data_IF_319930875637
#
_entry.id   IF_319930875637
#
_cell.length_a   1.000
_cell.length_b   1.000
_cell.length_c   1.000
_cell.angle_alpha   90.00
_cell.angle_beta   90.00
_cell.angle_gamma   90.00
#
_symmetry.space_group_name_H-M   'P 1'
#
loop_
_entity.id
_entity.type
_entity.pdbx_description
1 polymer ?
#
# COMPACT_ATOMS: atom_id res chain seq x y z
N UNK A 1 -9.53 -21.45 1.04
CA UNK A 1 -7.99 -21.21 0.98
C UNK A 1 -7.50 -20.63 1.88
N UNK A 2 -6.64 -21.26 2.73
CA UNK A 2 -6.43 -20.64 4.18
C UNK A 2 -4.65 -19.95 3.67
N UNK A 3 -5.44 -18.59 4.27
CA UNK A 3 -3.78 -17.49 3.52
C UNK A 3 -3.16 -18.58 4.42
N UNK A 4 -1.87 -18.50 3.84
CA UNK A 4 -0.51 -18.56 4.56
C UNK A 4 -0.56 -17.32 5.54
N UNK A 5 0.41 -17.73 6.48
CA UNK A 5 0.86 -16.48 7.33
C UNK A 5 1.65 -15.39 6.31
N UNK A 6 1.06 -14.26 6.80
CA UNK A 6 1.67 -13.04 6.40
C UNK A 6 1.79 -11.62 6.84
N UNK A 7 1.81 -10.77 6.45
CA UNK A 7 2.51 -9.61 7.11
C UNK A 7 1.98 -8.39 6.42
N UNK A 8 1.17 -7.26 6.71
CA UNK A 8 1.16 -5.61 6.60
C UNK A 8 1.57 -4.93 7.30
N UNK A 9 2.81 -4.39 6.44
CA UNK A 9 3.37 -3.30 6.54
C UNK A 9 2.60 -1.89 5.86
N UNK A 10 1.94 -1.08 6.46
CA UNK A 10 0.99 0.13 6.41
C UNK A 10 2.25 0.92 6.94
N UNK A 11 2.24 2.44 5.93
CA UNK A 11 3.34 2.92 5.49
C UNK A 11 2.26 4.84 5.60
N UNK A 12 1.97 5.49 6.91
CA UNK A 12 1.31 6.61 6.46
C UNK A 12 2.54 7.84 6.10
N UNK A 13 2.54 7.62 4.75
CA UNK A 13 3.46 8.92 4.10
C UNK A 13 3.18 10.23 4.37
N UNK A 14 4.75 10.37 5.34
CA UNK A 14 5.33 11.93 5.68
C UNK A 14 6.51 12.65 5.80
N UNK A 15 6.94 13.63 6.69
CA UNK A 15 7.96 14.38 6.54
C UNK A 15 8.71 13.58 7.79
N UNK A 16 9.85 12.23 7.45
CA UNK A 16 10.51 12.13 8.47
C UNK A 16 10.99 12.96 9.50
N UNK A 17 12.04 14.03 9.24
CA UNK A 17 12.58 15.29 9.65
C UNK A 17 11.66 16.16 10.68
N UNK A 18 10.03 15.89 10.55
CA UNK A 18 9.28 16.91 11.54
C UNK A 18 8.58 15.56 11.98
N UNK A 19 8.66 14.43 11.96
CA UNK A 19 7.63 13.40 12.64
C UNK A 19 6.53 13.02 12.44
N UNK A 20 6.27 13.49 10.82
CA UNK A 20 5.09 13.04 10.40
C UNK A 20 4.97 11.85 9.62
N UNK A 21 6.33 10.65 9.58
CA UNK A 21 5.99 9.65 8.70
C UNK A 21 5.96 8.66 10.01
N UNK A 22 5.04 7.60 9.74
CA UNK A 22 4.98 6.46 10.68
C UNK A 22 5.03 5.36 9.96
N UNK A 23 4.92 3.88 10.50
CA UNK A 23 4.24 2.63 9.99
C UNK A 23 3.84 1.84 11.09
N UNK A 24 3.71 0.80 10.42
CA UNK A 24 2.68 -0.18 11.41
C UNK A 24 2.68 -1.47 10.88
N UNK A 25 3.20 -2.88 11.65
CA UNK A 25 2.92 -4.24 10.96
C UNK A 25 1.87 -4.78 12.01
N UNK A 26 1.09 -5.52 10.62
CA UNK A 26 -0.19 -6.36 11.41
C UNK A 26 0.51 -7.77 10.89
N UNK A 27 -0.07 -8.70 11.95
CA UNK A 27 -0.09 -9.93 11.30
C UNK A 27 -1.53 -10.28 10.11
N UNK A 28 -1.59 -11.01 9.61
CA UNK A 28 -2.64 -12.30 9.33
C UNK A 28 -2.62 -13.86 9.53
N UNK A 29 -3.99 -14.19 9.51
CA UNK A 29 -4.96 -13.64 10.21
C UNK A 29 -5.80 -12.89 11.59
N UNK A 30 -4.89 -12.83 12.29
CA UNK A 30 -5.14 -12.45 13.26
C UNK A 30 -5.37 -10.93 13.30
N UNK A 31 -4.69 -9.83 12.49
CA UNK A 31 -4.65 -8.58 12.67
C UNK A 31 -4.12 -8.25 13.93
N UNK A 32 -3.28 -8.83 14.61
CA UNK A 32 -2.22 -8.63 16.29
C UNK A 32 -1.32 -7.13 15.22
N UNK A 33 -0.99 -6.00 15.78
CA UNK A 33 -0.36 -5.14 16.05
C UNK A 33 1.05 -6.05 16.38
N UNK A 34 2.08 -6.03 15.37
CA UNK A 34 3.07 -6.80 15.82
C UNK A 34 4.66 -5.67 15.76
N UNK A 35 4.38 -4.55 15.45
CA UNK A 35 5.49 -3.38 15.45
C UNK A 35 5.34 -2.24 14.87
N UNK A 36 5.84 -1.23 15.20
CA UNK A 36 5.57 0.27 14.79
C UNK A 36 6.91 0.88 14.93
N UNK A 37 6.81 2.11 14.17
CA UNK A 37 7.80 3.00 14.22
C UNK A 37 7.78 3.97 13.38
N UNK A 38 8.55 5.11 13.57
CA UNK A 38 8.36 6.58 12.60
C UNK A 38 9.80 6.69 12.06
N UNK A 39 10.85 5.66 11.39
CA UNK A 39 11.58 5.55 10.41
C UNK A 39 11.44 4.98 9.64
N UNK A 40 11.81 5.13 8.39
CA UNK A 40 11.61 4.39 7.14
C UNK A 40 12.38 3.09 7.17
N UNK A 41 13.55 2.90 7.87
CA UNK A 41 14.38 1.39 8.01
C UNK A 41 13.91 0.55 8.54
N UNK A 42 13.33 0.81 9.62
CA UNK A 42 12.59 -0.14 10.71
C UNK A 42 11.33 -0.43 9.42
N UNK A 43 10.83 0.31 8.80
CA UNK A 43 9.20 -0.45 8.34
C UNK A 43 10.26 -1.38 7.34
N UNK A 44 11.02 -1.10 6.07
CA UNK A 44 11.64 -2.19 5.08
C UNK A 44 12.34 -2.90 5.49
N UNK A 45 12.56 -3.15 7.12
CA UNK A 45 13.31 -4.08 8.14
C UNK A 45 11.95 -5.18 8.45
N UNK A 46 11.43 -4.71 8.80
CA UNK A 46 9.59 -5.68 9.19
C UNK A 46 9.40 -6.59 7.77
N UNK A 47 9.61 -6.05 6.80
CA UNK A 47 9.01 -6.52 5.16
C UNK A 47 10.02 -7.48 5.11
N UNK A 48 11.35 -7.23 5.11
CA UNK A 48 12.25 -7.79 4.92
C UNK A 48 12.26 -8.87 5.70
N UNK A 49 12.42 -8.81 6.98
CA UNK A 49 12.07 -9.98 8.17
C UNK A 49 10.94 -11.09 7.34
N UNK A 50 10.07 -10.59 7.59
CA UNK A 50 8.64 -11.24 7.23
C UNK A 50 8.88 -12.25 6.05
N UNK A 51 9.20 -11.74 5.17
CA UNK A 51 9.65 -12.27 3.61
C UNK A 51 11.18 -13.20 3.50
N UNK A 52 11.93 -13.07 4.58
CA UNK A 52 13.06 -13.77 4.84
C UNK A 52 12.76 -14.80 5.72
N UNK A 53 11.62 -15.33 6.68
CA UNK A 53 10.73 -15.89 7.04
C UNK A 53 10.41 -17.08 6.09
N UNK A 54 9.70 -16.65 4.80
CA UNK A 54 8.98 -17.26 4.00
C UNK A 54 7.76 -16.72 3.77
N UNK A 55 7.35 -15.90 4.72
CA UNK A 55 5.49 -15.41 4.84
C UNK A 55 5.63 -14.64 3.69
N UNK A 56 4.43 -14.28 3.19
CA UNK A 56 4.23 -13.53 2.34
C UNK A 56 3.86 -11.75 3.00
N UNK A 57 4.33 -11.14 2.22
CA UNK A 57 4.14 -9.49 2.95
C UNK A 57 3.25 -8.72 1.97
N UNK A 58 2.55 -7.58 2.57
CA UNK A 58 2.59 -6.31 2.22
C UNK A 58 2.61 -5.32 2.07
N UNK A 59 2.78 -4.67 1.19
CA UNK A 59 3.58 -2.89 1.31
C UNK A 59 2.48 -1.88 1.09
N UNK A 60 1.40 -1.33 1.63
CA UNK A 60 0.71 -0.13 1.70
C UNK A 60 0.78 1.26 2.01
N UNK A 61 0.84 1.85 1.28
CA UNK A 61 1.06 2.69 1.08
C UNK A 61 0.04 3.84 1.50
N UNK A 62 -0.18 5.11 2.59
CA UNK A 62 -1.22 6.01 2.12
C UNK A 62 -0.74 7.49 1.26
N UNK A 63 -0.27 7.16 0.37
CA UNK A 63 -0.71 7.37 -1.01
C UNK A 63 -1.40 7.59 -2.01
N UNK A 64 -2.10 8.53 -3.19
CA UNK A 64 -2.26 8.44 -4.58
C UNK A 64 -0.75 7.72 -5.24
N UNK A 65 -0.84 5.82 -5.89
CA UNK A 65 -0.18 5.46 -5.76
C UNK A 65 -0.77 4.73 -7.53
N UNK A 66 -1.90 4.91 -7.84
CA UNK A 66 -2.26 4.68 -9.34
C UNK A 66 -2.85 6.41 -9.54
N UNK A 67 -2.77 6.80 -11.13
CA UNK A 67 -3.12 7.81 -11.56
C UNK A 67 -3.87 7.29 -13.17
N UNK A 68 -4.69 7.96 -13.00
CA UNK A 68 -5.81 7.90 -14.56
C UNK A 68 -4.96 8.29 -15.38
N UNK A 69 -5.01 8.05 -16.39
CA UNK A 69 -4.79 8.24 -17.82
C UNK A 69 -5.40 8.06 -19.11
N UNK A 70 -6.38 9.41 -18.84
CA UNK A 70 -7.57 9.55 -20.07
C UNK A 70 -6.88 9.55 -21.80
N UNK A 71 -8.16 8.53 -22.68
CA UNK A 71 -7.79 9.16 -23.61
C UNK A 71 -7.97 10.69 -24.47
N UNK A 72 -8.86 11.64 -23.49
CA UNK A 72 -8.71 12.83 -24.16
C UNK A 72 -8.22 13.50 -22.65
N UNK A 73 -7.21 14.36 -23.35
CA UNK A 73 -6.05 15.27 -22.60
C UNK A 73 -7.16 16.70 -21.81
N UNK A 74 -8.27 16.57 -22.12
CA UNK A 74 -9.05 17.62 -21.11
C UNK A 74 -9.49 17.32 -20.54
N UNK A 75 -9.56 15.86 -20.10
CA UNK A 75 -9.65 15.14 -18.54
C UNK A 75 -8.08 14.79 -17.51
N UNK A 76 -7.10 15.04 -17.76
CA UNK A 76 -5.90 15.46 -17.65
C UNK A 76 -5.85 15.81 -15.96
N UNK A 77 -5.60 15.22 -14.95
CA UNK A 77 -5.36 15.50 -13.54
C UNK A 77 -7.55 15.74 -13.11
N UNK A 78 -8.04 14.47 -13.60
CA UNK A 78 -9.60 14.59 -12.94
C UNK A 78 -9.37 13.44 -11.75
N UNK A 79 -9.91 13.18 -11.09
CA UNK A 79 -9.85 12.86 -9.87
C UNK A 79 -10.47 10.65 -10.36
N UNK A 80 -9.61 9.81 -9.47
CA UNK A 80 -10.33 8.83 -9.61
C UNK A 80 -11.97 8.22 -9.30
N UNK A 81 -12.46 7.01 -9.79
CA UNK A 81 -13.57 6.83 -9.45
C UNK A 81 -13.47 6.21 -7.98
N UNK A 82 -14.36 6.83 -6.79
CA UNK A 82 -14.56 6.59 -5.70
C UNK A 82 -13.50 7.65 -4.29
N UNK A 83 -12.83 8.24 -5.24
CA UNK A 83 -11.85 9.06 -4.78
C UNK A 83 -12.39 10.35 -3.91
N UNK A 84 -13.62 11.10 -4.08
CA UNK A 84 -14.67 11.92 -4.06
C UNK A 84 -13.62 13.38 -3.69
N UNK A 85 -13.78 13.90 -2.60
CA UNK A 85 -12.95 15.36 -2.94
C UNK A 85 -11.58 15.70 -2.94
N UNK A 86 -10.86 14.73 -2.35
CA UNK A 86 -9.55 14.56 -2.56
C UNK A 86 -9.17 13.59 -3.70
N UNK A 87 -8.78 14.58 -4.46
CA UNK A 87 -8.12 14.30 -6.11
C UNK A 87 -6.56 14.22 -5.55
N UNK A 88 -6.26 12.80 -6.03
CA UNK A 88 -4.64 12.94 -6.42
C UNK A 88 -3.64 13.97 -7.28
N UNK A 89 -4.57 14.99 -7.77
CA UNK A 89 -3.91 15.59 -8.41
C UNK A 89 -3.95 17.12 -7.74
N UNK A 90 -4.44 17.02 -6.37
CA UNK A 90 -4.67 18.50 -5.86
C UNK A 90 -4.27 18.28 -4.57
N UNK A 91 -4.40 19.41 -4.16
CA UNK A 91 -3.92 19.83 -1.93
C UNK A 91 -3.51 18.36 -1.20
N UNK A 92 -3.91 17.81 -0.51
CA UNK A 92 -3.38 16.76 0.24
C UNK A 92 -2.93 15.71 -0.42
N UNK A 93 -3.53 15.43 -1.73
CA UNK A 93 -3.82 14.19 -2.21
C UNK A 93 -1.86 13.99 -3.00
N UNK A 94 -2.28 15.60 -3.97
CA UNK A 94 -0.71 15.99 -4.41
C UNK A 94 0.14 15.89 -3.49
N UNK A 95 0.13 16.23 -2.37
CA UNK A 95 1.32 16.19 -1.27
C UNK A 95 1.54 15.15 -1.28
N UNK A 96 0.82 13.73 -0.53
CA UNK A 96 0.97 12.55 -0.19
C UNK A 96 1.62 11.84 -1.22
N UNK A 97 0.97 11.98 -2.80
CA UNK A 97 2.00 11.67 -3.78
C UNK A 97 3.23 11.93 -4.17
N UNK A 98 3.40 12.77 -3.99
CA UNK A 98 5.05 13.66 -4.38
C UNK A 98 5.69 12.60 -3.02
N UNK A 99 5.55 12.92 -1.96
CA UNK A 99 6.50 12.12 -0.25
C UNK A 99 6.09 10.18 -0.89
N UNK A 100 4.81 9.95 -1.13
CA UNK A 100 4.56 8.76 -1.38
C UNK A 100 5.72 8.05 -2.55
N UNK A 101 6.23 8.61 -3.91
CA UNK A 101 6.99 8.93 -4.55
C UNK A 101 8.63 8.23 -4.14
N UNK A 102 8.54 9.36 -3.51
CA UNK A 102 10.41 9.02 -2.80
C UNK A 102 10.31 8.51 -1.90
N UNK A 103 9.64 8.24 -0.85
CA UNK A 103 9.51 6.95 0.09
C UNK A 103 9.49 5.75 -0.52
N UNK A 104 8.25 5.12 -0.63
CA UNK A 104 7.81 4.07 -1.90
C UNK A 104 9.17 3.36 -2.10
N UNK A 105 9.60 4.41 -3.24
CA UNK A 105 11.19 3.95 -3.88
C UNK A 105 11.75 3.53 -2.96
N UNK A 106 12.15 4.53 -2.06
CA UNK A 106 13.24 4.15 -1.23
C UNK A 106 13.47 2.95 -0.84
N UNK A 107 12.46 2.80 0.02
CA UNK A 107 11.49 1.83 0.90
C UNK A 107 11.55 -0.03 0.05
N UNK A 108 11.16 -0.02 -1.30
CA UNK A 108 11.45 -0.99 -2.15
C UNK A 108 13.04 -1.14 -2.68
N UNK A 109 13.49 -0.12 -2.11
CA UNK A 109 15.22 -0.47 -3.05
C UNK A 109 16.23 -1.03 -1.72
N UNK A 110 15.42 -0.44 -0.54
CA UNK A 110 16.21 -1.32 0.71
C UNK A 110 15.83 -2.72 0.74
N UNK A 111 14.56 -3.08 0.76
CA UNK A 111 13.46 -4.77 0.72
C UNK A 111 14.17 -5.72 -0.61
N UNK A 112 15.09 -5.00 -1.79
CA UNK A 112 15.29 -5.30 -2.66
C UNK A 112 16.99 -5.84 -2.47
N UNK A 113 17.62 -4.52 -1.83
CA UNK A 113 18.89 -4.78 -1.37
C UNK A 113 18.90 -5.88 -0.31
N UNK A 114 18.01 -6.15 0.21
CA UNK A 114 18.14 -7.26 1.56
C UNK A 114 18.13 -8.61 0.41
N UNK A 115 16.89 -8.48 -0.49
CA UNK A 115 15.88 -9.51 -1.13
C UNK A 115 16.59 -9.72 -2.59
N UNK A 116 17.97 -9.99 -3.14
CA UNK A 116 17.53 -9.56 -4.18
C UNK A 116 17.03 -10.71 -5.40
N UNK A 117 16.73 -10.27 -6.23
CA UNK A 117 15.74 -11.17 -7.12
C UNK A 117 14.06 -11.15 -6.76
N UNK A 118 13.84 -10.47 -5.52
CA UNK A 118 12.78 -11.10 -4.83
C UNK A 118 11.24 -10.43 -6.16
N UNK A 119 10.16 -11.62 -6.02
CA UNK A 119 8.89 -11.03 -6.85
C UNK A 119 7.60 -10.11 -6.32
N UNK A 120 7.95 -9.34 -6.86
CA UNK A 120 6.37 -8.29 -6.04
C UNK A 120 5.54 -8.37 -7.56
N UNK A 121 4.30 -7.88 -6.98
CA UNK A 121 2.99 -7.71 -8.20
C UNK A 121 1.95 -6.27 -7.32
N UNK A 122 1.34 -5.83 -8.00
CA UNK A 122 0.20 -4.92 -7.89
C UNK A 122 -1.26 -5.80 -7.81
N UNK A 123 -1.02 -7.05 -8.34
CA UNK A 123 -1.91 -7.65 -8.42
C UNK A 123 -2.30 -9.19 -7.59
N UNK A 124 -4.07 -8.83 -6.38
CA UNK A 124 -4.09 -9.53 -5.53
C UNK A 124 -4.56 -10.95 -6.17
N UNK A 125 -4.57 -11.33 -7.14
CA UNK A 125 -4.45 -12.25 -7.81
C UNK A 125 -3.15 -13.67 -8.01
N UNK A 126 -2.09 -12.54 -8.45
CA UNK A 126 -0.94 -13.14 -8.10
C UNK A 126 0.08 -13.44 -7.47
N UNK A 127 -0.32 -12.55 -6.50
CA UNK A 127 0.20 -12.93 -4.53
C UNK A 127 -0.63 -13.47 -4.04
N UNK A 128 -1.88 -13.97 -4.20
CA UNK A 128 -2.69 -15.05 -3.92
C UNK A 128 -1.89 -17.26 -4.20
N UNK A 129 -1.44 -16.61 -5.57
CA UNK A 129 -0.88 -17.19 -6.14
C UNK A 129 0.31 -17.87 -5.44
N UNK A 130 0.80 -16.84 -4.47
CA UNK A 130 2.57 -17.21 -4.01
C UNK A 130 3.12 -18.79 -3.98
N UNK A 131 1.75 -19.31 -3.33
CA UNK A 131 2.10 -20.79 -2.91
C UNK A 131 2.02 -21.84 -4.01
N UNK A 132 1.49 -21.66 -5.41
CA UNK A 132 2.02 -21.96 -6.57
C UNK A 132 3.23 -21.30 -7.56
N UNK A 133 3.60 -20.51 -6.55
CA UNK A 133 4.64 -19.68 -7.43
C UNK A 133 4.64 -18.13 -7.56
N UNK A 134 3.43 -17.65 -6.81
CA UNK A 134 3.50 -16.09 -7.22
C UNK A 134 4.13 -15.51 -6.53
N UNK A 135 3.80 -14.17 -7.02
CA UNK A 135 5.11 -13.00 -5.72
C UNK A 135 4.35 -13.00 -4.83
N UNK A 136 6.03 -13.23 -3.90
CA UNK A 136 5.24 -13.15 -2.25
C UNK A 136 5.55 -11.07 -1.39
N UNK A 137 5.79 -10.93 -2.60
CA UNK A 137 5.35 -9.15 -1.95
C UNK A 137 4.39 -8.58 -2.93
N UNK A 138 2.88 -8.41 -2.24
CA UNK A 138 2.01 -7.62 -2.57
C UNK A 138 2.09 -5.65 -1.99
N UNK A 139 1.77 -5.14 -3.47
CA UNK A 139 1.98 -3.79 -3.41
C UNK A 139 0.84 -3.24 -3.92
N UNK A 140 -0.24 -2.31 -2.28
CA UNK A 140 -1.19 -1.66 -2.44
C UNK A 140 -1.32 -0.15 -1.80
N UNK A 141 -2.10 0.21 -2.67
CA UNK A 141 -2.82 1.70 -1.47
C UNK A 141 -3.33 1.66 -0.34
N UNK A 142 -3.48 2.31 0.62
CA UNK A 142 -4.32 2.69 1.80
C UNK A 142 -4.79 4.37 1.98
N UNK A 143 -6.16 3.86 2.49
CA UNK A 143 -5.86 5.76 2.98
C UNK A 143 -6.77 5.43 4.35
N UNK A 144 -6.86 6.18 4.98
CA UNK A 144 -7.35 6.66 6.38
C UNK A 144 -7.53 8.43 6.05
N UNK A 145 -9.14 8.07 6.40
CA UNK A 145 -9.64 9.71 5.91
C UNK A 145 -11.14 9.60 6.59
N UNK A 146 -11.33 10.91 6.79
CA UNK A 146 -12.68 10.97 7.62
C UNK A 146 -13.01 10.02 8.69
N UNK A 147 -14.49 9.39 8.63
CA UNK A 147 -14.97 8.70 9.64
C UNK A 147 -13.84 7.83 9.69
N UNK A 148 -13.17 6.86 9.22
CA UNK A 148 -12.05 5.83 9.14
C UNK A 148 -10.81 6.53 10.04
N UNK A 149 -10.48 7.73 10.36
CA UNK A 149 -9.52 8.03 11.48
C UNK A 149 -9.79 7.25 12.83
N UNK A 150 -8.43 6.78 13.27
CA UNK A 150 -8.45 6.24 14.32
C UNK A 150 -8.76 7.20 15.41
N UNK A 151 -9.28 6.71 16.99
CA UNK A 151 -9.26 8.11 18.01
C UNK A 151 -7.52 7.97 18.25
N UNK A 152 -6.89 8.98 18.38
CA UNK A 152 -5.59 9.23 18.81
C UNK A 152 -5.21 8.30 19.99
N UNK A 153 -4.25 6.92 20.07
CA UNK A 153 -3.70 6.25 20.82
C UNK A 153 -2.36 6.71 21.36
N UNK A 154 -1.76 5.85 22.33
CA UNK A 154 -0.58 6.14 22.71
C UNK A 154 0.69 6.45 21.70
N UNK A 155 0.04 5.46 20.58
CA UNK A 155 1.61 5.49 19.59
C UNK A 155 1.46 6.80 18.66
N UNK A 156 0.38 7.84 18.92
CA UNK A 156 0.39 9.06 18.18
C UNK A 156 -0.34 9.02 16.95
N UNK A 157 -0.48 9.93 16.60
CA UNK A 157 -1.73 10.37 15.30
C UNK A 157 -0.99 9.54 13.87
N UNK A 158 0.07 9.32 13.81
CA UNK A 158 0.76 9.10 12.23
C UNK A 158 0.67 7.41 12.37
N UNK A 159 1.05 7.05 13.69
CA UNK A 159 1.31 5.48 13.92
C UNK A 159 -0.25 4.62 13.97
N UNK A 160 -0.68 5.24 14.68
CA UNK A 160 -2.58 5.29 14.75
C UNK A 160 -2.95 5.07 13.23
N UNK A 161 -2.86 5.79 12.16
CA UNK A 161 -3.16 5.90 10.94
C UNK A 161 -2.43 4.69 10.40
N UNK A 162 -1.73 4.90 10.58
CA UNK A 162 -0.80 3.38 9.90
C UNK A 162 -1.23 1.94 10.26
N UNK A 163 -1.97 2.16 11.39
CA UNK A 163 -1.75 0.59 12.62
C UNK A 163 -3.32 0.91 11.35
N UNK A 164 -4.65 1.32 11.66
CA UNK A 164 -5.61 0.91 11.06
C UNK A 164 -5.78 0.93 9.40
N UNK A 165 -4.21 1.56 8.75
CA UNK A 165 -4.38 1.23 7.39
C UNK A 165 -3.99 -0.45 6.92
N UNK A 166 -3.36 -0.35 7.64
CA UNK A 166 -2.48 -1.99 7.92
C UNK A 166 -3.86 -3.05 8.72
N UNK A 167 -4.61 -2.98 9.37
CA UNK A 167 -5.65 -3.27 9.40
C UNK A 167 -6.88 -3.64 8.36
N UNK A 168 -6.97 -2.31 7.97
CA UNK A 168 -8.28 -2.45 6.84
C UNK A 168 -7.51 -3.06 5.63
N UNK A 169 -6.56 -2.97 5.31
CA UNK A 169 -5.52 -4.15 4.39
C UNK A 169 -5.63 -5.71 4.77
N UNK A 170 -5.47 -6.11 5.77
CA UNK A 170 -5.47 -7.10 6.22
C UNK A 170 -6.83 -7.59 5.92
N UNK A 171 -8.29 -6.92 6.85
CA UNK A 171 -9.50 -7.26 6.67
C UNK A 171 -9.82 -7.50 5.61
N UNK A 172 -9.32 -6.65 4.24
CA UNK A 172 -9.90 -6.51 2.74
C UNK A 172 -9.46 -7.95 2.07
N UNK A 173 -8.38 -8.03 2.49
CA UNK A 173 -7.13 -9.34 1.98
C UNK A 173 -8.14 -11.02 2.18
N UNK A 174 -8.06 -10.74 3.87
CA UNK A 174 -9.33 -11.99 4.41
C UNK A 174 -10.71 -11.91 3.93
N UNK A 175 -10.89 -10.91 3.25
CA UNK A 175 -12.39 -11.08 3.09
C UNK A 175 -13.63 -10.86 4.32
N UNK A 176 -12.81 -9.97 5.15
CA UNK A 176 -13.99 -9.79 6.54
C UNK A 176 -14.42 -8.27 6.26
N UNK A 177 -14.02 -7.66 5.40
CA UNK A 177 -14.66 -6.33 5.29
C UNK A 177 -16.24 -6.30 4.64
N UNK A 178 -16.87 -7.15 4.32
CA UNK A 178 -17.32 -7.63 3.13
C UNK A 178 -17.64 -6.65 1.84
N UNK A 179 -16.51 -6.02 1.41
CA UNK A 179 -16.05 -5.53 0.48
C UNK A 179 -15.12 -6.73 -0.66
N UNK A 180 -15.70 -6.31 -1.89
CA UNK A 180 -14.90 -6.84 -2.83
C UNK A 180 -14.29 -6.02 -4.06
N UNK A 181 -13.21 -6.13 -4.10
CA UNK A 181 -12.31 -5.47 -5.24
C UNK A 181 -11.67 -3.84 -4.27
N UNK A 182 -11.43 -3.02 -5.05
CA UNK A 182 -11.23 -1.49 -5.03
C UNK A 182 -12.20 -0.65 -4.69
N UNK A 183 -11.70 0.22 -3.57
CA UNK A 183 -12.49 1.38 -2.90
C UNK A 183 -12.46 2.36 -4.04
N UNK A 184 -11.27 2.75 -5.22
CA UNK A 184 -10.81 3.44 -6.01
C UNK A 184 -10.65 2.86 -7.61
N UNK A 185 -10.48 3.26 -8.64
CA UNK A 185 -10.33 2.72 -9.22
C UNK A 185 -9.98 4.47 -10.51
N UNK A 186 -8.73 3.84 -11.73
CA UNK A 186 -8.92 4.95 -12.80
C UNK A 186 -9.60 4.71 -13.64
N UNK A 187 -10.63 3.43 -14.15
CA UNK A 187 -11.44 3.00 -14.85
C UNK A 187 -12.79 4.29 -14.78
N UNK A 188 -13.26 5.05 -16.14
CA UNK A 188 -12.75 4.21 -17.55
C UNK A 188 -11.56 4.28 -17.95
N UNK A 189 -10.64 4.89 -17.26
CA UNK A 189 -9.46 5.44 -18.13
C UNK A 189 -8.62 3.82 -17.91
N UNK A 190 -7.01 4.38 -18.58
CA UNK A 190 -6.48 3.46 -18.11
C UNK A 190 -5.61 3.70 -17.13
N UNK A 191 -4.74 3.18 -15.76
CA UNK A 191 -3.81 2.96 -15.18
C UNK A 191 -3.17 3.22 -15.32
N UNK A 192 -1.95 4.62 -14.77
CA UNK A 192 -1.07 3.86 -14.74
C UNK A 192 -0.28 3.95 -13.04
N UNK A 193 0.15 2.46 -12.64
CA UNK A 193 0.80 2.47 -11.34
C UNK A 193 1.88 3.00 -11.29
N UNK A 194 1.70 3.62 -10.61
CA UNK A 194 3.38 4.35 -9.75
C UNK A 194 4.27 3.14 -8.90
N UNK A 195 3.03 2.56 -8.19
CA UNK A 195 3.75 1.15 -7.25
C UNK A 195 4.29 0.23 -8.21
N UNK A 196 4.05 -0.36 -9.31
CA UNK A 196 4.87 -0.72 -10.13
C UNK A 196 5.94 -0.10 -10.71
N UNK A 197 6.02 1.18 -11.09
CA UNK A 197 6.96 1.49 -11.58
C UNK A 197 8.31 1.61 -10.34
N UNK A 198 8.31 1.93 -8.95
CA UNK A 198 8.83 1.90 -7.96
C UNK A 198 9.06 0.32 -7.42
N UNK A 199 8.66 -0.33 -7.87
CA UNK A 199 8.83 -1.35 -7.28
C UNK A 199 10.27 -2.14 -9.00
N UNK A 200 9.63 -1.65 -10.15
CA UNK A 200 10.77 -1.79 -11.65
C UNK A 200 12.06 -1.08 -11.20
N UNK A 201 11.94 0.21 -10.67
CA UNK A 201 12.96 0.95 -10.21
C UNK A 201 13.63 0.57 -9.47
N UNK A 202 13.39 -0.01 -8.70
CA UNK A 202 14.07 -0.88 -7.06
C UNK A 202 14.75 -1.68 -7.62
N UNK A 203 14.06 -2.48 -9.11
CA UNK A 203 15.05 -3.67 -9.23
C UNK A 203 14.12 -5.22 -8.44
N UNK A 204 13.09 -4.55 -8.16
CA UNK A 204 12.19 -5.99 -7.98
C UNK A 204 11.96 -6.43 -9.32
N UNK A 205 11.33 -8.12 -9.48
CA UNK A 205 10.53 -8.58 -10.10
C UNK A 205 9.37 -8.50 -10.47
N UNK A 206 8.73 -8.03 -11.75
CA UNK A 206 7.24 -7.86 -11.54
C UNK A 206 6.90 -7.95 -13.37
N UNK A 207 5.74 -8.44 -13.47
CA UNK A 207 4.90 -8.81 -14.39
C UNK A 207 4.86 -7.37 -15.25
N UNK A 208 5.11 -7.52 -16.34
CA UNK A 208 5.06 -6.33 -17.96
C UNK A 208 4.09 -5.39 -17.92
N UNK A 209 2.84 -6.07 -17.74
CA UNK A 209 1.19 -5.14 -18.07
C UNK A 209 0.94 -4.57 -16.47
N UNK A 210 1.71 -4.92 -15.66
CA UNK A 210 1.41 -4.34 -14.28
C UNK A 210 1.48 -2.89 -14.61
N UNK A 211 1.96 -2.28 -15.31
CA UNK A 211 2.31 -0.59 -15.20
C UNK A 211 1.03 -0.05 -15.45
N UNK A 212 0.01 -0.72 -16.06
CA UNK A 212 -1.39 -0.25 -17.08
C UNK A 212 -2.21 -0.81 -16.11
N UNK A 213 -2.09 -1.76 -14.90
CA UNK A 213 -3.42 -1.93 -14.25
C UNK A 213 -3.55 -1.06 -12.85
N UNK A 214 -5.24 -1.04 -12.36
CA UNK A 214 -5.39 0.13 -11.20
C UNK A 214 -4.71 -1.54 -9.95
N UNK A 215 -4.12 -0.22 -9.04
CA UNK A 215 -3.53 -1.40 -7.85
C UNK A 215 -4.88 -1.39 -6.99
N UNK A 216 -5.11 -2.23 -5.98
CA UNK A 216 -6.06 -2.57 -4.84
C UNK A 216 -5.51 -0.97 -4.14
N UNK A 217 -7.36 -0.45 -3.85
CA UNK A 217 -7.03 0.71 -2.60
C UNK A 217 -8.06 0.37 -1.65
N UNK A 218 -7.21 0.29 -0.46
CA UNK A 218 -7.89 0.47 0.52
C UNK A 218 -8.42 1.27 1.39
N UNK A 219 -9.97 1.60 1.61
CA UNK A 219 -10.26 3.07 2.94
C UNK A 219 -10.72 2.35 3.92
N UNK A 220 -9.78 2.70 5.14
CA UNK A 220 -9.79 2.40 6.03
C UNK A 220 -11.08 2.81 6.65
N UNK A 221 -12.36 1.76 7.14
CA UNK A 221 -13.90 2.68 8.43
C UNK A 221 -13.64 2.39 9.55
N UNK A 222 -14.52 3.21 10.00
CA UNK A 222 -14.97 3.10 11.18
C UNK A 222 -14.70 1.67 11.78
N UNK A 223 -14.37 1.44 12.73
CA UNK A 223 -14.59 0.04 13.83
C UNK A 223 -16.34 0.31 14.26
N UNK A 224 -16.65 -0.55 13.36
CA UNK A 224 -18.41 -0.97 14.06
C UNK A 224 -18.33 -1.00 15.45
#
# INVERSE_FOLDING_TARGET
MKLSAACVVAVDVGSVRTGSFAWAAVDMPGHTLTAYGDDPAGAAGALSAALTDGASAVLALEAPMSVPVPGDWKLLGKGRTGEGNRAWSASAGAGALATGLAQGAWLLAEVARALPGLAATTQVSRWRGAADGGAPLLLVEAFVSGEGKPVPTALGPHAADAEAAARAVAARLAGEDGTDGTDMTCAPQRAFSLLAAQARWAGLALAGDELALDVLVVRARPAG
#
